data_IF_912642572986
#
_entry.id   IF_912642572986
#
_cell.length_a   1.000
_cell.length_b   1.000
_cell.length_c   1.000
_cell.angle_alpha   90.00
_cell.angle_beta   90.00
_cell.angle_gamma   90.00
#
_symmetry.space_group_name_H-M   'P 1'
#
loop_
_entity.id
_entity.type
_entity.pdbx_description
1 polymer ?
#
# COMPACT_ATOMS: atom_id res chain seq x y z
N UNK A 1 2.66 1.41 20.35
CA UNK A 1 1.96 1.90 18.93
C UNK A 1 1.46 0.62 17.83
N UNK A 2 1.61 -0.17 18.15
CA UNK A 2 1.16 -1.54 17.24
C UNK A 2 -0.26 -1.66 17.10
N UNK A 3 -0.72 -1.91 17.94
CA UNK A 3 -2.15 -2.53 18.10
C UNK A 3 -3.41 -1.53 16.84
N UNK A 4 -3.05 -0.36 17.60
CA UNK A 4 -4.01 1.10 16.53
C UNK A 4 -3.64 0.74 15.10
N UNK A 5 -1.78 0.43 14.82
CA UNK A 5 -2.05 0.61 13.40
C UNK A 5 -2.13 -0.66 12.13
N UNK A 6 -2.81 -1.91 13.08
CA UNK A 6 -3.02 -3.44 12.93
C UNK A 6 -4.80 -3.26 12.85
N UNK A 7 -5.20 -2.56 13.85
CA UNK A 7 -6.22 -2.45 13.91
C UNK A 7 -7.21 -1.45 12.37
N UNK A 8 -6.15 -0.50 12.20
CA UNK A 8 -6.56 0.15 11.04
C UNK A 8 -6.43 -0.07 10.25
N UNK A 9 -5.47 -1.17 9.75
CA UNK A 9 -5.36 -2.43 8.62
C UNK A 9 -6.48 -3.03 8.24
N UNK A 10 -6.69 -3.72 9.12
CA UNK A 10 -7.92 -4.68 9.32
C UNK A 10 -9.31 -3.98 8.58
N UNK A 11 -9.65 -2.75 9.06
CA UNK A 11 -11.02 -1.92 8.81
C UNK A 11 -10.77 -1.46 7.78
N UNK A 12 -9.55 -0.72 7.12
CA UNK A 12 -9.93 -0.26 5.82
C UNK A 12 -9.23 -0.89 4.67
N UNK A 13 -8.42 -1.86 4.66
CA UNK A 13 -7.72 -2.73 3.79
C UNK A 13 -7.62 -4.30 3.56
N UNK A 14 -8.51 -4.29 4.25
CA UNK A 14 -8.84 -6.12 4.31
C UNK A 14 -9.14 -6.48 3.02
N UNK A 15 -8.31 -7.93 2.48
CA UNK A 15 -8.25 -8.27 1.25
C UNK A 15 -9.77 -9.34 0.86
N UNK A 16 -10.24 -8.95 -0.07
CA UNK A 16 -11.04 -9.38 -0.39
C UNK A 16 -11.48 -10.44 -1.97
N UNK A 17 -11.96 -10.87 -2.25
CA UNK A 17 -11.98 -11.45 -3.89
C UNK A 17 -12.28 -10.03 -4.87
N UNK A 18 -12.87 -8.79 -4.31
CA UNK A 18 -12.91 -7.78 -5.21
C UNK A 18 -11.62 -6.72 -5.32
N UNK A 19 -10.57 -7.30 -4.23
CA UNK A 19 -9.12 -6.64 -4.45
C UNK A 19 -8.54 -6.36 -5.62
N UNK A 20 -8.31 -5.72 -6.30
CA UNK A 20 -7.06 -5.62 -7.50
C UNK A 20 -5.79 -4.95 -7.19
N UNK A 21 -4.63 -5.17 -8.24
CA UNK A 21 -3.49 -4.35 -8.10
C UNK A 21 -3.31 -3.94 -9.55
N UNK A 22 -2.44 -3.35 -9.61
CA UNK A 22 -1.65 -2.72 -10.85
C UNK A 22 -0.08 -1.87 -10.77
N UNK A 23 0.61 -3.01 -11.28
CA UNK A 23 2.28 -2.64 -11.20
C UNK A 23 2.43 -1.63 -12.16
N UNK A 24 3.00 -0.52 -11.96
CA UNK A 24 3.95 -0.04 -13.44
C UNK A 24 5.15 -0.08 -13.12
N UNK A 25 6.10 -0.97 -13.83
CA UNK A 25 7.31 -1.00 -13.77
C UNK A 25 7.93 0.18 -14.30
N UNK A 26 7.84 1.20 -15.21
CA UNK A 26 8.73 2.55 -15.43
C UNK A 26 8.43 3.01 -13.86
N UNK A 27 7.85 3.36 -13.32
CA UNK A 27 7.62 4.51 -11.57
C UNK A 27 7.80 3.31 -10.79
N UNK A 28 8.10 2.18 -10.77
CA UNK A 28 8.59 0.96 -10.06
C UNK A 28 6.93 1.17 -8.67
N UNK A 29 5.96 1.43 -9.16
CA UNK A 29 4.66 1.62 -8.04
C UNK A 29 3.52 0.79 -8.42
N UNK A 30 3.04 0.21 -7.28
CA UNK A 30 1.82 -0.91 -7.25
C UNK A 30 0.62 -0.08 -6.64
N UNK A 31 -0.30 -0.17 -7.06
CA UNK A 31 -1.64 0.31 -7.27
C UNK A 31 -2.48 -0.45 -6.22
N UNK A 32 -2.79 -1.36 -4.82
CA UNK A 32 -3.47 -1.98 -4.68
C UNK A 32 -4.86 -1.29 -4.37
N UNK A 33 -6.22 -1.53 -5.03
CA UNK A 33 -7.56 -1.09 -4.65
C UNK A 33 -7.90 -2.18 -4.29
N UNK A 34 -9.10 -2.10 -2.87
CA UNK A 34 -9.76 -2.72 -1.75
C UNK A 34 -10.99 -2.61 -1.92
N UNK A 35 -12.05 -3.07 -1.99
CA UNK A 35 -13.21 -3.36 -1.69
C UNK A 35 -13.81 -2.44 -0.35
N UNK A 36 -14.51 -1.32 -0.27
CA UNK A 36 -14.67 -0.70 0.80
C UNK A 36 -15.58 -1.29 1.54
N UNK A 37 -15.59 -1.83 2.45
CA UNK A 37 -17.10 -2.98 3.21
C UNK A 37 -17.89 -1.91 4.50
N UNK A 38 -16.67 -0.88 4.74
CA UNK A 38 -17.12 0.13 6.05
C UNK A 38 -18.42 1.60 5.61
N UNK A 39 -19.38 1.65 6.45
CA UNK A 39 -20.03 2.61 5.75
C UNK A 39 -19.55 4.29 6.02
N UNK A 40 -18.24 4.53 6.65
CA UNK A 40 -17.43 5.50 6.65
C UNK A 40 -16.16 4.91 6.48
N UNK A 41 -15.28 5.44 5.45
CA UNK A 41 -15.88 6.50 4.14
C UNK A 41 -17.05 6.50 3.20
N UNK A 42 -18.12 7.29 2.87
CA UNK A 42 -18.90 7.41 1.94
C UNK A 42 -18.26 7.05 0.48
N UNK A 43 -17.51 5.37 0.22
CA UNK A 43 -16.51 5.67 -1.20
C UNK A 43 -16.28 4.20 -1.24
N UNK A 44 -16.39 3.88 -2.42
CA UNK A 44 -16.71 2.05 -2.63
C UNK A 44 -15.09 1.85 -2.55
N UNK A 45 -14.43 2.30 -3.13
CA UNK A 45 -12.91 1.68 -2.89
C UNK A 45 -11.77 2.74 -1.51
N UNK A 46 -10.74 1.77 -1.55
CA UNK A 46 -9.90 2.37 -0.65
C UNK A 46 -8.60 2.20 -1.50
N UNK A 47 -7.16 2.73 -1.31
CA UNK A 47 -6.41 2.79 -2.22
C UNK A 47 -5.01 2.43 -1.34
N UNK A 48 -4.04 1.50 -1.56
CA UNK A 48 -2.61 1.48 -1.02
C UNK A 48 -1.63 1.88 -2.29
N UNK A 49 -0.81 2.50 -2.10
CA UNK A 49 0.29 2.64 -3.13
C UNK A 49 1.62 2.25 -2.22
N UNK A 50 2.36 1.40 -2.88
CA UNK A 50 3.72 1.35 -2.87
C UNK A 50 4.79 1.55 -3.97
N UNK A 51 5.75 2.70 -3.18
CA UNK A 51 6.98 3.04 -4.22
C UNK A 51 7.79 2.19 -3.90
N UNK A 52 8.63 1.50 -4.82
CA UNK A 52 9.85 0.37 -4.87
C UNK A 52 10.92 1.56 -5.36
N UNK A 53 11.25 1.85 -4.86
CA UNK A 53 12.98 2.27 -5.33
C UNK A 53 14.08 1.99 -4.71
N UNK A 54 15.11 2.08 -5.89
CA UNK A 54 16.55 1.22 -5.83
C UNK A 54 17.44 2.69 -4.36
N UNK A 55 17.30 2.14 -3.42
CA UNK A 55 18.18 2.76 -2.72
C UNK A 55 19.63 2.08 -2.54
N UNK A 56 20.98 2.80 -2.26
CA UNK A 56 22.03 2.09 -2.32
C UNK A 56 21.97 0.76 -1.89
N UNK A 57 22.05 0.06 -2.65
CA UNK A 57 22.67 -1.98 -1.98
C UNK A 57 21.11 -1.88 -1.29
N UNK A 58 20.04 -1.27 -1.19
CA UNK A 58 18.68 -2.00 -0.63
C UNK A 58 17.53 -1.38 -1.39
N UNK A 59 16.53 -2.49 -1.15
CA UNK A 59 14.92 -1.65 -1.87
C UNK A 59 14.57 -1.25 -1.21
N UNK A 60 14.03 0.57 -0.78
CA UNK A 60 12.81 0.88 -0.13
C UNK A 60 11.48 1.17 -0.87
N UNK A 61 10.52 0.94 0.18
CA UNK A 61 9.42 0.37 -0.02
C UNK A 61 8.54 1.73 0.93
N UNK A 62 7.97 2.92 -0.40
CA UNK A 62 7.09 3.98 0.66
C UNK A 62 6.03 3.48 1.06
N UNK A 63 5.12 3.17 1.64
CA UNK A 63 3.96 2.92 2.45
C UNK A 63 3.03 4.19 1.90
N UNK A 64 1.93 4.46 1.12
CA UNK A 64 0.62 5.13 1.20
C UNK A 64 -0.46 4.60 1.21
N UNK A 65 -1.37 5.50 2.00
CA UNK A 65 -2.69 4.96 2.07
C UNK A 65 -3.56 6.08 0.69
N UNK A 66 -4.85 5.79 0.92
CA UNK A 66 -6.17 6.70 0.39
C UNK A 66 -7.22 6.29 0.57
N UNK A 67 -7.83 7.00 1.36
CA UNK A 67 -9.34 6.78 1.67
C UNK A 67 -10.36 7.14 0.75
N UNK A 68 -11.39 6.71 0.44
CA UNK A 68 -11.85 7.43 -0.76
C UNK A 68 -11.70 8.82 -1.45
N UNK A 69 -12.27 9.60 -1.62
CA UNK A 69 -11.76 11.00 -2.80
C UNK A 69 -10.66 11.43 -2.29
N UNK A 70 -9.97 11.08 -0.91
CA UNK A 70 -8.78 12.04 -0.29
C UNK A 70 -7.85 11.90 -1.37
N UNK A 71 -6.61 12.23 -0.40
CA UNK A 71 -4.97 12.64 -1.12
C UNK A 71 -4.48 11.01 -0.44
N UNK A 72 -3.68 10.88 -1.08
CA UNK A 72 -2.81 9.89 -0.50
C UNK A 72 -1.92 10.41 0.19
N UNK A 73 -1.74 9.55 1.77
CA UNK A 73 -1.18 10.20 2.75
C UNK A 73 0.22 9.08 3.18
N UNK A 74 1.26 9.71 3.54
CA UNK A 74 2.12 8.67 3.47
C UNK A 74 2.17 7.71 5.22
N UNK A 75 2.24 6.55 4.87
CA UNK A 75 2.45 5.63 6.37
C UNK A 75 3.50 5.58 6.95
N UNK A 76 4.37 4.77 5.91
CA UNK A 76 5.92 4.40 6.53
C UNK A 76 6.35 4.17 5.16
N UNK A 77 8.08 4.19 5.49
CA UNK A 77 9.15 3.31 5.10
C UNK A 77 9.58 2.16 5.31
N UNK A 78 9.81 1.32 4.73
CA UNK A 78 10.20 0.00 5.17
C UNK A 78 11.71 -0.02 4.27
N UNK A 79 12.75 -0.48 5.10
CA UNK A 79 14.08 -0.62 4.51
C UNK A 79 14.28 -1.78 4.13
N UNK A 80 14.17 -2.62 3.12
CA UNK A 80 14.35 -4.38 3.14
C UNK A 80 15.87 -4.90 3.03
N UNK A 81 16.49 -5.34 4.21
CA UNK A 81 17.78 -6.34 3.81
C UNK A 81 17.13 -7.63 2.92
N UNK A 82 17.70 -7.20 1.46
CA UNK A 82 17.14 -8.18 0.35
C UNK A 82 18.57 -9.19 0.38
N UNK A 83 18.13 -10.32 1.25
CA UNK A 83 19.10 -11.46 1.45
C UNK A 83 19.42 -12.60 0.14
N UNK A 84 18.40 -11.75 -1.35
CA UNK A 84 18.41 -12.25 -2.59
C UNK A 84 18.19 -11.25 -3.35
N UNK A 85 18.90 -10.83 -4.26
CA UNK A 85 18.56 -9.54 -5.54
C UNK A 85 17.45 -10.29 -5.99
N UNK A 86 16.35 -8.96 -6.44
CA UNK A 86 15.98 -9.25 -7.36
C UNK A 86 15.90 -8.35 -8.77
N UNK A 87 15.90 -9.29 -9.80
CA UNK A 87 16.29 -9.00 -11.21
C UNK A 87 15.09 -8.61 -11.74
N UNK A 88 14.95 -7.42 -12.08
CA UNK A 88 13.43 -7.00 -13.06
C UNK A 88 13.76 -7.37 -14.84
#
# INVERSE_FOLDING_TARGET
MGMYLEFYQNKYFKETKGTKYKYNPKTRTVILRYVNNHKTPKTKYNYRKLIISNGHKRPIIKYYYKLGKGKFLFTNKVKYWMVKNIYF
#
